data_IF_471168108012
#
_entry.id   IF_471168108012
#
_cell.length_a   1.000
_cell.length_b   1.000
_cell.length_c   1.000
_cell.angle_alpha   90.00
_cell.angle_beta   90.00
_cell.angle_gamma   90.00
#
_symmetry.space_group_name_H-M   'P 1'
#
loop_
_entity.id
_entity.type
_entity.pdbx_description
1 polymer ?
#
# COMPACT_ATOMS: atom_id res chain seq x y z
N UNK A 1 -5.32 8.98 1.18
CA UNK A 1 -6.41 8.75 0.59
C UNK A 1 -7.72 9.62 0.61
N UNK A 2 -8.12 10.41 -0.77
CA UNK A 2 -9.49 10.95 -0.56
C UNK A 2 -10.27 10.20 -0.34
N UNK A 3 -11.32 10.61 0.77
CA UNK A 3 -12.13 9.65 1.97
C UNK A 3 -13.43 9.23 0.24
N UNK A 4 -13.72 9.42 -0.71
CA UNK A 4 -14.76 9.75 -1.57
C UNK A 4 -14.71 7.95 -2.50
N UNK A 5 -12.65 7.94 -3.01
CA UNK A 5 -12.61 6.50 -3.27
C UNK A 5 -12.80 5.36 -2.87
N UNK A 6 -12.10 5.69 -1.11
CA UNK A 6 -12.82 4.03 -0.26
C UNK A 6 -14.18 3.82 -0.62
N UNK A 7 -14.92 4.98 -0.05
CA UNK A 7 -16.60 4.37 -0.12
C UNK A 7 -16.90 4.00 -1.73
N UNK A 8 -16.39 3.98 -2.95
CA UNK A 8 -16.74 3.82 -4.16
C UNK A 8 -16.47 2.09 -4.67
N UNK A 9 -15.17 2.26 -3.93
CA UNK A 9 -14.68 0.36 -4.01
C UNK A 9 -15.36 -0.61 -2.98
N UNK A 10 -15.91 0.10 -1.68
CA UNK A 10 -16.28 -0.56 -1.16
C UNK A 10 -18.31 -0.97 -1.97
N UNK A 11 -18.45 0.24 -2.24
CA UNK A 11 -19.77 -0.61 -3.20
C UNK A 11 -19.91 -0.32 -4.27
N UNK A 12 -18.60 -1.46 -5.00
CA UNK A 12 -18.41 -2.04 -5.83
C UNK A 12 -18.61 -3.14 -5.67
N UNK A 13 -18.03 -3.94 -4.89
CA UNK A 13 -17.53 -5.23 -4.15
C UNK A 13 -18.98 -5.72 -3.44
N UNK A 14 -19.98 -4.66 -2.84
CA UNK A 14 -20.78 -5.00 -2.52
C UNK A 14 -22.07 -5.44 -3.40
N UNK A 15 -22.21 -4.83 -4.27
CA UNK A 15 -22.75 -5.01 -5.67
C UNK A 15 -22.64 -5.90 -6.28
N UNK A 16 -20.77 -6.68 -6.86
CA UNK A 16 -20.50 -8.16 -7.13
C UNK A 16 -20.78 -9.01 -6.07
N UNK A 17 -21.03 -8.94 -5.15
CA UNK A 17 -21.10 -10.37 -3.94
C UNK A 17 -22.50 -9.78 -4.10
N UNK A 18 -23.21 -9.44 -4.16
CA UNK A 18 -24.98 -9.49 -4.85
C UNK A 18 -25.39 -9.53 -6.27
N UNK A 19 -24.40 -10.36 -6.80
CA UNK A 19 -24.33 -10.54 -8.45
C UNK A 19 -24.51 -9.41 -8.86
N UNK A 20 -24.44 -8.41 -8.53
CA UNK A 20 -24.12 -7.13 -10.07
C UNK A 20 -23.04 -7.09 -10.89
N UNK A 21 -23.05 -6.80 -12.53
CA UNK A 21 -21.75 -6.36 -12.89
C UNK A 21 -21.59 -4.77 -13.08
N UNK A 22 -20.29 -4.61 -12.46
CA UNK A 22 -20.31 -2.86 -12.53
C UNK A 22 -20.26 -3.09 -14.21
N UNK A 23 -20.54 -1.77 -14.87
CA UNK A 23 -20.43 -1.73 -16.41
C UNK A 23 -19.44 -0.24 -16.30
N UNK A 24 -19.25 0.59 -15.46
CA UNK A 24 -18.32 1.71 -15.78
C UNK A 24 -18.70 2.71 -14.19
N UNK A 25 -17.49 3.58 -14.19
CA UNK A 25 -17.45 3.88 -12.86
C UNK A 25 -16.88 5.40 -13.32
N UNK A 26 -17.43 6.34 -12.39
CA UNK A 26 -17.83 8.12 -12.58
C UNK A 26 -18.18 8.22 -14.45
N UNK A 27 -19.03 7.75 -14.09
CA UNK A 27 -19.81 8.15 -16.03
C UNK A 27 -20.02 9.51 -15.78
N UNK A 28 -19.48 10.31 -16.89
CA UNK A 28 -19.75 11.73 -17.19
C UNK A 28 -21.43 11.16 -18.15
N UNK A 29 -21.93 12.28 -17.68
CA UNK A 29 -23.54 12.32 -17.85
C UNK A 29 -23.78 13.81 -19.05
N UNK A 30 -23.53 13.20 -20.10
CA UNK A 30 -23.42 14.65 -21.28
C UNK A 30 -24.26 14.73 -22.11
N UNK A 31 -25.04 15.90 -22.45
CA UNK A 31 -26.46 16.01 -23.19
C UNK A 31 -26.24 17.07 -23.89
N UNK A 32 -26.18 16.66 -25.36
CA UNK A 32 -26.15 18.14 -26.53
C UNK A 32 -24.50 18.54 -26.49
N UNK A 33 -23.56 17.91 -25.99
CA UNK A 33 -21.94 18.11 -25.87
C UNK A 33 -21.67 18.59 -24.90
N UNK A 34 -22.83 19.28 -23.76
CA UNK A 34 -22.11 19.67 -22.32
C UNK A 34 -22.82 18.25 -21.40
N UNK A 35 -21.50 18.63 -20.69
CA UNK A 35 -21.56 18.01 -19.26
C UNK A 35 -22.41 18.18 -18.20
N UNK A 36 -23.12 17.64 -18.14
CA UNK A 36 -24.41 18.32 -17.06
C UNK A 36 -23.92 17.36 -15.76
N UNK A 37 -23.46 16.70 -15.24
CA UNK A 37 -22.98 15.64 -14.37
C UNK A 37 -22.71 14.22 -14.46
N UNK A 38 -22.38 13.48 -13.47
CA UNK A 38 -21.34 12.29 -13.22
C UNK A 38 -22.26 11.30 -12.22
N UNK A 39 -22.33 10.18 -12.73
CA UNK A 39 -22.64 9.15 -11.64
C UNK A 39 -21.53 8.12 -11.23
N UNK A 40 -21.61 8.06 -9.83
CA UNK A 40 -20.53 7.43 -9.46
C UNK A 40 -20.52 5.91 -9.52
N UNK A 41 -21.22 5.00 -10.35
CA UNK A 41 -21.14 3.84 -10.93
C UNK A 41 -22.32 3.07 -11.87
N UNK A 42 -22.31 2.99 -12.59
CA UNK A 42 -22.76 2.13 -13.80
C UNK A 42 -23.18 0.46 -13.35
N UNK A 43 -24.10 -0.39 -12.72
CA UNK A 43 -23.92 -1.87 -12.68
C UNK A 43 -24.95 -2.48 -13.28
N UNK A 44 -25.21 -3.36 -13.73
CA UNK A 44 -26.10 -4.53 -14.49
C UNK A 44 -26.43 -5.14 -13.46
N UNK A 45 -27.74 -5.68 -12.86
CA UNK A 45 -28.30 -6.53 -11.96
C UNK A 45 -28.26 -8.26 -12.84
N UNK A 46 -28.45 -9.20 -11.93
CA UNK A 46 -29.08 -10.50 -12.99
C UNK A 46 -29.94 -10.68 -13.95
N UNK A 47 -30.60 -9.68 -14.01
CA UNK A 47 -31.73 -9.80 -14.61
C UNK A 47 -32.04 -8.77 -15.72
N UNK A 48 -30.46 -8.31 -16.18
CA UNK A 48 -30.36 -7.23 -17.08
C UNK A 48 -30.60 -6.16 -17.01
N UNK A 49 -31.33 -5.31 -16.07
CA UNK A 49 -32.06 -4.44 -15.34
C UNK A 49 -30.26 -3.60 -14.83
N UNK A 50 -30.27 -2.07 -15.67
CA UNK A 50 -29.57 -1.56 -15.56
C UNK A 50 -29.43 0.00 -14.86
N UNK A 51 -29.20 0.01 -13.39
CA UNK A 51 -28.86 0.87 -12.98
C UNK A 51 -27.84 1.99 -12.61
N UNK A 52 -28.07 3.49 -12.27
CA UNK A 52 -27.11 4.52 -11.91
C UNK A 52 -27.30 4.58 -10.65
N UNK A 53 -26.05 4.36 -9.73
CA UNK A 53 -25.88 4.38 -8.82
C UNK A 53 -24.87 5.65 -7.95
N UNK A 54 -25.31 6.31 -7.32
CA UNK A 54 -24.83 7.16 -6.39
C UNK A 54 -24.33 6.48 -4.54
N UNK A 55 -23.49 6.83 -4.42
CA UNK A 55 -22.84 6.50 -3.62
C UNK A 55 -22.27 7.19 -2.19
N UNK A 56 -23.35 7.30 -1.30
CA UNK A 56 -23.06 8.04 0.50
C UNK A 56 -22.19 7.40 1.07
N UNK A 57 -21.32 7.94 1.92
CA UNK A 57 -20.24 7.70 3.09
C UNK A 57 -21.51 7.48 4.74
N UNK A 58 -22.13 8.22 4.49
CA UNK A 58 -22.81 7.98 5.62
C UNK A 58 -24.15 8.21 5.35
N UNK A 59 -25.76 8.98 6.42
CA UNK A 59 -26.80 8.67 5.68
C UNK A 59 -27.23 9.46 4.43
N UNK A 60 -27.88 8.93 4.01
CA UNK A 60 -28.76 9.74 2.81
C UNK A 60 -29.83 10.72 2.53
N UNK A 61 -29.40 12.19 2.54
CA UNK A 61 -30.69 12.76 2.38
C UNK A 61 -31.42 13.10 1.66
N UNK A 62 -32.35 13.98 1.60
CA UNK A 62 -33.51 14.36 -0.11
C UNK A 62 -32.64 14.36 -1.00
N UNK A 63 -31.82 15.63 -0.89
CA UNK A 63 -30.82 15.76 -1.78
C UNK A 63 -29.94 14.72 -2.76
N UNK A 64 -29.43 13.87 -1.94
CA UNK A 64 -28.62 12.79 -2.34
C UNK A 64 -30.09 11.86 -3.15
N UNK A 65 -31.07 11.11 -2.71
CA UNK A 65 -31.81 10.69 -3.43
C UNK A 65 -32.10 11.46 -4.63
N UNK A 66 -32.67 12.40 -4.85
CA UNK A 66 -33.30 13.20 -5.62
C UNK A 66 -31.55 13.53 -6.65
N UNK A 67 -29.96 13.50 -6.67
CA UNK A 67 -29.57 13.61 -7.19
C UNK A 67 -29.78 12.08 -8.28
N UNK A 68 -29.28 10.72 -7.76
CA UNK A 68 -29.24 9.48 -7.79
C UNK A 68 -30.42 9.71 -8.80
N UNK A 69 -31.95 10.08 -8.58
CA UNK A 69 -32.95 9.89 -9.46
C UNK A 69 -32.54 10.76 -10.42
N UNK A 70 -32.68 12.02 -10.51
CA UNK A 70 -31.87 13.00 -11.77
C UNK A 70 -30.57 12.25 -12.72
N UNK A 71 -29.73 12.10 -12.20
CA UNK A 71 -28.73 11.02 -13.09
C UNK A 71 -29.17 9.92 -13.30
N UNK A 72 -29.80 9.03 -13.44
CA UNK A 72 -30.66 7.89 -13.85
C UNK A 72 -31.69 8.41 -14.75
N UNK A 73 -32.61 9.39 -14.73
CA UNK A 73 -33.53 9.74 -15.45
C UNK A 73 -32.21 10.34 -16.78
N UNK A 74 -31.37 10.85 -16.56
CA UNK A 74 -30.75 11.34 -17.79
C UNK A 74 -30.19 10.71 -18.43
N UNK A 75 -29.49 9.65 -18.07
CA UNK A 75 -29.05 8.26 -18.87
C UNK A 75 -29.91 7.36 -18.93
N UNK A 76 -31.44 7.30 -18.29
CA UNK A 76 -32.34 6.32 -18.66
C UNK A 76 -32.04 4.84 -18.03
N UNK A 77 -31.62 4.81 -17.17
CA UNK A 77 -31.61 4.06 -16.19
C UNK A 77 -32.09 4.03 -14.70
N UNK A 78 -32.16 3.13 -14.12
CA UNK A 78 -32.49 2.88 -12.88
C UNK A 78 -31.92 3.41 -11.75
N UNK A 79 -32.93 3.80 -10.66
CA UNK A 79 -31.86 4.88 -9.67
C UNK A 79 -31.47 3.82 -8.86
N UNK A 80 -30.60 4.14 -7.72
CA UNK A 80 -29.92 3.58 -6.91
C UNK A 80 -28.73 4.53 -5.82
N UNK A 81 -29.45 4.23 -4.65
CA UNK A 81 -28.15 4.86 -3.44
C UNK A 81 -27.90 3.66 -2.75
N UNK A 82 -26.54 3.67 -2.63
CA UNK A 82 -25.80 3.03 -1.35
C UNK A 82 -25.20 4.09 -0.50
N UNK A 83 -25.77 3.46 0.75
CA UNK A 83 -25.64 4.32 2.14
C UNK A 83 -25.59 4.08 3.09
N UNK A 84 -25.17 4.40 4.46
CA UNK A 84 -25.51 3.73 5.63
C UNK A 84 -26.85 3.65 6.18
N UNK A 85 -27.97 4.14 5.96
CA UNK A 85 -29.50 4.53 6.25
C UNK A 85 -29.67 5.88 5.45
N UNK A 86 -31.13 6.17 5.58
CA UNK A 86 -31.80 7.52 5.05
C UNK A 86 -31.89 8.47 6.49
N UNK A 87 -31.36 9.53 5.95
CA UNK A 87 -31.36 10.77 7.40
C UNK A 87 -32.40 10.83 8.40
N UNK A 88 -33.60 10.89 7.65
CA UNK A 88 -35.10 11.13 8.37
C UNK A 88 -36.27 10.76 7.25
N UNK A 89 -37.17 10.69 7.92
CA UNK A 89 -38.68 10.49 7.22
C UNK A 89 -38.90 10.95 5.89
N UNK A 90 -38.59 11.73 5.71
CA UNK A 90 -38.62 13.00 4.49
C UNK A 90 -37.73 12.16 3.39
N UNK A 91 -36.53 11.87 3.50
CA UNK A 91 -35.71 11.07 2.59
C UNK A 91 -36.25 9.47 2.21
N UNK A 92 -36.85 8.88 3.20
CA UNK A 92 -37.19 7.66 2.83
C UNK A 92 -38.61 7.91 2.39
N UNK A 93 -39.77 8.80 2.58
CA UNK A 93 -40.63 9.26 1.80
C UNK A 93 -40.35 9.19 0.05
N UNK A 94 -39.43 10.42 0.00
CA UNK A 94 -38.88 10.85 -1.48
C UNK A 94 -38.50 9.76 -1.71
N UNK A 95 -37.69 8.43 -1.26
CA UNK A 95 -37.13 7.36 -2.09
C UNK A 95 -37.97 6.82 -2.32
N UNK A 96 -39.10 6.43 -1.69
CA UNK A 96 -40.44 5.66 -2.14
C UNK A 96 -40.95 6.18 -3.60
N UNK A 97 -41.61 7.52 -3.22
CA UNK A 97 -42.20 8.05 -4.29
C UNK A 97 -41.27 8.11 -5.42
N UNK A 98 -40.00 8.47 -5.25
CA UNK A 98 -39.38 8.34 -6.95
C UNK A 98 -38.65 6.76 -7.44
N UNK A 99 -39.11 5.59 -6.33
CA UNK A 99 -38.79 4.66 -7.15
C UNK A 99 -37.15 4.43 -6.78
N UNK A 100 -36.87 4.81 -5.90
CA UNK A 100 -34.81 5.40 -5.82
C UNK A 100 -34.84 3.86 -5.20
N UNK A 101 -34.13 3.09 -5.40
CA UNK A 101 -33.44 2.09 -4.88
C UNK A 101 -32.48 1.88 -3.72
N UNK A 102 -32.80 1.67 -2.92
CA UNK A 102 -31.58 1.99 -1.44
C UNK A 102 -30.99 0.49 -1.12
N UNK A 103 -30.01 0.76 -1.24
CA UNK A 103 -28.80 -0.09 -0.22
C UNK A 103 -28.11 0.25 0.69
N UNK A 104 -29.11 -0.03 2.14
CA UNK A 104 -28.06 0.11 2.92
C UNK A 104 -27.01 -0.45 3.38
N UNK A 105 -25.68 -0.25 3.47
CA UNK A 105 -25.01 -0.98 4.05
C UNK A 105 -24.73 -1.19 5.38
N UNK A 106 -25.61 -1.92 5.89
CA UNK A 106 -25.19 -2.17 7.58
C UNK A 106 -23.67 -1.42 8.43
N UNK A 107 -24.10 -1.30 9.62
CA UNK A 107 -22.79 -0.48 9.77
C UNK A 107 -22.01 -1.65 10.41
N UNK A 108 -22.32 -3.13 10.53
CA UNK A 108 -21.65 -4.64 10.69
C UNK A 108 -21.24 -4.45 8.92
N UNK A 109 -21.31 -4.26 8.01
CA UNK A 109 -20.49 -4.64 7.36
C UNK A 109 -18.77 -4.26 7.54
N UNK A 110 -18.46 -4.87 7.93
CA UNK A 110 -16.80 -5.13 8.11
C UNK A 110 -16.52 -6.07 7.03
N UNK A 111 -16.26 -5.27 6.40
CA UNK A 111 -15.83 -5.95 4.80
C UNK A 111 -14.59 -7.18 4.64
N UNK A 112 -14.62 -7.43 5.69
CA UNK A 112 -13.51 -8.35 6.14
C UNK A 112 -14.02 -9.33 6.68
N UNK A 113 -13.57 -10.02 7.01
CA UNK A 113 -14.11 -11.44 7.60
C UNK A 113 -13.16 -11.14 8.81
N UNK A 114 -13.24 -11.25 9.94
CA UNK A 114 -12.40 -10.90 11.60
C UNK A 114 -11.15 -11.71 10.87
N UNK A 115 -11.12 -12.83 10.26
CA UNK A 115 -9.70 -13.56 9.84
C UNK A 115 -9.33 -12.63 8.42
N UNK A 116 -9.82 -11.80 7.63
CA UNK A 116 -9.17 -10.87 6.60
C UNK A 116 -8.93 -9.52 7.44
N UNK A 117 -8.99 -9.63 8.29
CA UNK A 117 -8.79 -8.35 8.69
C UNK A 117 -7.38 -8.45 9.75
N UNK A 118 -7.65 -9.23 10.77
CA UNK A 118 -6.35 -9.75 11.51
C UNK A 118 -4.90 -9.76 10.52
N UNK A 119 -5.36 -10.56 9.07
CA UNK A 119 -4.55 -11.12 8.03
C UNK A 119 -3.95 -9.79 7.11
N UNK A 120 -4.94 -8.50 7.17
CA UNK A 120 -4.27 -7.33 6.78
C UNK A 120 -3.90 -6.43 7.96
N UNK A 121 -3.93 -6.77 8.75
CA UNK A 121 -3.07 -6.48 10.19
C UNK A 121 -1.82 -6.52 10.47
N UNK A 122 -2.37 -7.76 10.12
CA UNK A 122 -0.65 -8.79 10.31
C UNK A 122 0.38 -8.43 9.00
N UNK A 123 -0.44 -8.19 7.69
CA UNK A 123 0.69 -7.72 6.67
C UNK A 123 0.94 -6.58 7.05
N UNK A 124 0.11 -5.37 7.19
CA UNK A 124 0.95 -4.52 7.42
C UNK A 124 1.83 -3.54 8.63
N UNK A 125 1.40 -4.41 9.79
CA UNK A 125 2.79 -4.46 10.75
C UNK A 125 3.76 -5.39 10.52
N UNK A 126 3.35 -6.30 9.14
CA UNK A 126 4.87 -6.92 8.85
C UNK A 126 5.61 -6.16 8.05
N UNK A 127 5.10 -5.33 7.07
CA UNK A 127 5.37 -4.57 6.23
C UNK A 127 5.93 -3.03 7.03
N UNK A 128 5.31 -2.66 7.68
CA UNK A 128 6.14 -1.70 8.83
C UNK A 128 6.98 -2.09 9.95
N UNK A 129 6.76 -3.19 10.23
CA UNK A 129 8.08 -4.02 10.85
C UNK A 129 9.57 -4.32 9.90
N UNK A 130 9.08 -4.41 8.74
CA UNK A 130 9.93 -4.85 7.37
C UNK A 130 10.75 -3.51 7.04
N UNK A 131 10.28 -2.15 7.66
CA UNK A 131 10.14 -0.74 7.18
C UNK A 131 11.00 -0.32 8.05
N UNK A 132 10.91 -0.42 9.21
CA UNK A 132 10.96 -0.09 10.72
C UNK A 132 12.78 -0.71 11.25
N UNK A 133 12.47 -2.29 10.88
CA UNK A 133 13.47 -3.46 11.52
C UNK A 133 14.93 -2.65 11.20
N UNK A 134 15.92 -2.70 12.74
CA UNK A 134 17.25 -2.70 12.76
C UNK A 134 18.02 -3.08 11.54
N UNK A 135 19.04 -2.08 11.87
CA UNK A 135 20.39 -2.85 10.59
C UNK A 135 19.78 -4.57 10.49
N UNK A 136 19.46 -5.25 8.78
CA UNK A 136 19.30 -6.64 9.05
C UNK A 136 20.90 -6.68 9.14
N UNK A 137 20.96 -8.14 9.89
CA UNK A 137 22.33 -9.04 9.92
C UNK A 137 22.52 -9.93 8.48
N UNK A 138 23.26 -9.66 8.19
CA UNK A 138 24.08 -10.65 7.33
C UNK A 138 23.55 -11.91 7.56
N UNK A 139 23.05 -12.84 6.60
CA UNK A 139 22.86 -14.37 6.26
C UNK A 139 24.09 -14.83 7.28
N UNK A 140 23.74 -15.85 7.84
CA UNK A 140 25.21 -16.63 8.60
C UNK A 140 26.18 -16.48 7.99
N UNK A 141 27.03 -15.89 7.33
CA UNK A 141 28.64 -16.95 6.97
C UNK A 141 28.62 -15.77 5.55
N UNK A 142 27.66 -15.18 5.30
CA UNK A 142 27.88 -13.88 4.07
C UNK A 142 28.52 -12.84 4.17
N UNK A 143 29.78 -12.81 3.79
CA UNK A 143 30.25 -11.23 3.75
C UNK A 143 30.17 -10.18 2.16
N UNK A 144 30.23 -9.05 2.34
CA UNK A 144 29.99 -8.46 1.10
C UNK A 144 31.45 -7.96 0.49
N UNK A 145 31.96 -8.17 -1.08
CA UNK A 145 32.94 -8.01 -1.21
C UNK A 145 33.00 -6.80 -1.76
N UNK A 146 33.87 -5.93 -1.81
CA UNK A 146 34.43 -4.50 -1.78
C UNK A 146 33.34 -4.14 -3.01
N UNK A 147 32.76 -4.98 -4.42
CA UNK A 147 32.19 -4.49 -5.55
C UNK A 147 30.66 -4.25 -5.13
N UNK A 148 29.98 -4.86 -4.40
CA UNK A 148 28.95 -5.49 -3.40
C UNK A 148 28.49 -3.49 -2.61
N UNK A 149 29.86 -3.95 -1.99
CA UNK A 149 29.92 -2.35 -0.98
C UNK A 149 29.43 -1.23 -1.64
N UNK A 150 30.13 -0.94 -2.82
CA UNK A 150 30.17 -0.06 -3.95
C UNK A 150 29.10 0.04 -4.45
N UNK A 151 28.13 -1.21 -4.78
CA UNK A 151 26.96 -1.12 -5.20
C UNK A 151 25.95 -0.62 -4.75
N UNK A 152 25.81 -1.08 -2.95
CA UNK A 152 25.01 -0.57 -2.44
C UNK A 152 25.09 0.70 -1.64
N UNK A 153 26.49 1.57 -1.35
CA UNK A 153 26.95 2.71 -1.32
C UNK A 153 26.32 3.21 -2.15
N UNK A 154 26.16 3.12 -3.70
CA UNK A 154 25.92 3.67 -5.14
C UNK A 154 24.48 3.53 -4.54
N UNK A 155 23.60 2.80 -4.81
CA UNK A 155 22.19 2.71 -4.86
C UNK A 155 21.51 3.60 -3.77
N UNK A 156 22.35 3.34 -2.42
CA UNK A 156 21.78 4.16 -1.22
C UNK A 156 22.20 5.73 -1.13
N UNK A 157 22.69 5.93 -2.41
CA UNK A 157 22.70 8.04 -2.94
C UNK A 157 22.18 7.92 -3.80
N UNK A 158 22.02 7.44 -4.21
CA UNK A 158 20.57 7.68 -5.82
C UNK A 158 19.43 8.12 -5.70
N UNK A 159 19.15 8.63 -6.27
CA UNK A 159 17.17 9.13 -6.08
C UNK A 159 16.49 7.66 -7.54
N UNK A 160 17.79 7.52 -8.63
CA UNK A 160 16.85 6.33 -9.53
C UNK A 160 17.61 5.10 -9.65
N UNK A 161 16.84 4.40 -10.32
CA UNK A 161 17.98 3.11 -11.03
C UNK A 161 18.89 3.68 -11.80
N UNK A 162 18.73 4.41 -12.88
CA UNK A 162 19.22 5.13 -13.79
C UNK A 162 20.65 5.93 -13.44
N UNK A 163 20.08 6.92 -12.14
CA UNK A 163 21.17 7.23 -11.81
C UNK A 163 22.83 6.32 -11.25
N UNK A 164 21.56 5.80 -10.75
CA UNK A 164 22.70 4.34 -9.91
C UNK A 164 23.56 3.87 -11.34
N UNK A 165 22.98 3.06 -12.06
CA UNK A 165 23.58 2.99 -13.22
C UNK A 165 24.49 3.98 -13.73
N UNK A 166 24.59 4.92 -14.20
CA UNK A 166 25.02 5.90 -14.50
C UNK A 166 26.41 6.43 -13.65
N UNK A 167 26.14 5.93 -12.73
CA UNK A 167 26.91 6.34 -11.34
C UNK A 167 28.02 5.10 -11.17
N UNK A 168 27.55 4.21 -11.79
CA UNK A 168 28.49 2.59 -12.03
C UNK A 168 29.00 2.03 -13.30
N UNK A 169 28.67 3.28 -14.04
CA UNK A 169 29.43 3.02 -15.96
C UNK A 169 28.72 1.79 -15.62
N UNK A 170 26.99 1.29 -15.53
CA UNK A 170 26.93 -0.37 -15.87
C UNK A 170 25.09 -0.01 -16.87
N UNK A 171 25.32 -0.82 -17.58
CA UNK A 171 23.55 -0.83 -17.78
C UNK A 171 22.62 -0.83 -16.76
N UNK A 172 21.43 -0.36 -16.45
CA UNK A 172 20.22 -1.07 -16.33
C UNK A 172 19.89 -2.20 -15.49
N UNK A 173 20.23 -2.89 -16.82
CA UNK A 173 20.22 -4.81 -16.65
C UNK A 173 20.99 -5.34 -15.34
N UNK A 174 22.79 -4.78 -16.07
CA UNK A 174 23.56 -5.27 -14.97
C UNK A 174 23.55 -5.09 -13.89
N UNK A 175 23.39 -4.15 -13.08
CA UNK A 175 22.36 -3.13 -11.69
C UNK A 175 21.50 -4.50 -11.26
N UNK A 176 20.43 -4.59 -12.24
CA UNK A 176 19.50 -5.80 -11.63
C UNK A 176 20.21 -7.23 -11.90
N UNK A 177 20.92 -7.33 -12.51
CA UNK A 177 21.38 -8.86 -12.25
C UNK A 177 22.43 -9.04 -10.73
N UNK A 178 23.51 -7.76 -10.89
CA UNK A 178 23.99 -7.99 -9.15
C UNK A 178 22.92 -7.87 -8.22
N UNK A 179 21.90 -6.99 -8.37
CA UNK A 179 20.79 -7.06 -7.15
C UNK A 179 20.27 -8.02 -7.20
N UNK A 180 19.78 -9.09 -8.44
CA UNK A 180 19.46 -10.77 -8.40
C UNK A 180 20.12 -11.58 -7.60
N UNK A 181 21.89 -11.48 -7.50
CA UNK A 181 22.34 -12.29 -6.94
C UNK A 181 22.33 -12.09 -5.55
N UNK A 182 22.27 -10.28 -4.89
CA UNK A 182 22.32 -10.35 -3.78
C UNK A 182 21.12 -10.62 -3.48
N UNK A 183 20.09 -10.90 -3.97
CA UNK A 183 18.46 -11.59 -3.72
C UNK A 183 18.45 -12.84 -3.46
N UNK A 184 19.23 -13.79 -4.51
CA UNK A 184 19.50 -15.15 -4.19
C UNK A 184 20.40 -15.65 -3.11
N UNK A 185 21.34 -14.56 -2.38
CA UNK A 185 21.85 -15.18 -1.27
C UNK A 185 21.47 -14.57 -0.11
N UNK A 186 19.87 -13.95 -0.24
CA UNK A 186 19.34 -13.58 1.07
C UNK A 186 19.36 -11.98 1.51
N UNK A 187 20.60 -11.45 1.08
CA UNK A 187 21.53 -10.02 1.70
C UNK A 187 20.65 -9.19 1.41
N UNK A 188 19.31 -9.42 0.38
CA UNK A 188 18.89 -8.17 -0.51
C UNK A 188 17.23 -8.90 -0.49
N UNK A 189 16.15 -8.11 -0.13
CA UNK A 189 14.58 -8.89 0.21
C UNK A 189 14.50 -8.24 -0.87
N UNK A 190 13.32 -9.37 -1.74
CA UNK A 190 12.25 -9.13 -2.65
C UNK A 190 11.50 -7.34 -2.51
N UNK A 191 12.10 -6.69 -3.65
CA UNK A 191 11.58 -4.96 -3.69
C UNK A 191 11.12 -4.88 -4.98
N UNK A 192 9.80 -4.19 -4.23
CA UNK A 192 9.25 -3.61 -6.04
C UNK A 192 9.46 -2.30 -6.29
N UNK A 193 10.24 -1.82 -5.54
CA UNK A 193 10.52 -0.21 -6.17
C UNK A 193 12.05 0.46 -5.61
N UNK A 194 12.22 1.21 -6.28
CA UNK A 194 13.75 1.57 -6.00
C UNK A 194 13.73 1.89 -4.88
N UNK A 195 12.96 2.59 -4.11
CA UNK A 195 13.07 3.91 -2.63
C UNK A 195 13.48 2.24 -1.75
N UNK A 196 12.52 1.34 -2.38
CA UNK A 196 12.85 -0.10 -0.88
C UNK A 196 13.90 -0.09 -1.15
N UNK A 197 14.76 -0.52 -1.98
CA UNK A 197 15.98 -1.18 -2.38
C UNK A 197 17.05 0.09 -1.97
N UNK A 198 17.02 0.82 -2.14
CA UNK A 198 17.85 2.13 -1.61
C UNK A 198 17.58 2.19 -0.11
N UNK A 199 16.18 2.26 0.82
CA UNK A 199 16.07 1.85 2.07
C UNK A 199 17.13 0.78 2.71
N UNK A 200 16.84 -0.80 2.16
CA UNK A 200 17.62 -1.86 2.82
C UNK A 200 19.25 -1.54 2.16
N UNK A 201 19.76 -1.05 1.41
CA UNK A 201 20.78 -1.18 0.96
C UNK A 201 21.29 0.15 2.02
N UNK A 202 20.90 1.09 1.84
CA UNK A 202 21.05 1.72 3.87
C UNK A 202 21.53 1.13 4.87
N UNK A 203 20.00 0.15 5.52
CA UNK A 203 20.56 -0.67 6.37
C UNK A 203 21.42 -1.90 6.09
N UNK A 204 21.54 -2.26 5.29
CA UNK A 204 22.91 -3.11 4.96
C UNK A 204 24.39 -2.48 5.55
N UNK A 205 24.67 -1.47 4.92
CA UNK A 205 25.62 -0.57 5.14
C UNK A 205 25.77 -0.01 6.46
N UNK A 206 24.90 0.19 7.10
CA UNK A 206 24.94 0.98 8.65
C UNK A 206 25.32 -0.78 9.42
N UNK A 207 24.54 -1.89 8.99
CA UNK A 207 25.22 -3.33 9.90
C UNK A 207 26.59 -3.18 9.46
N UNK A 208 26.64 -3.41 8.66
CA UNK A 208 28.21 -3.62 8.27
C UNK A 208 29.26 -2.58 9.02
N UNK A 209 28.83 -1.36 8.90
CA UNK A 209 29.39 -0.16 10.04
C UNK A 209 29.67 -0.40 11.34
N UNK A 210 28.70 -0.85 11.58
CA UNK A 210 28.21 -1.64 13.11
C UNK A 210 29.50 -2.25 13.58
N UNK A 211 28.98 -3.69 12.93
CA UNK A 211 29.87 -4.50 13.10
C UNK A 211 31.38 -4.17 12.71
N UNK A 212 31.96 -3.57 11.49
CA UNK A 212 33.28 -2.84 11.84
C UNK A 212 33.60 -2.16 12.98
N UNK A 213 32.83 -1.43 13.45
CA UNK A 213 33.26 -0.56 14.72
C UNK A 213 33.32 -1.78 16.23
N UNK A 214 32.33 -2.55 16.02
CA UNK A 214 32.56 -3.36 17.57
C UNK A 214 33.38 -4.57 16.91
N UNK A 215 34.27 -4.88 15.80
CA UNK A 215 35.19 -5.79 15.86
C UNK A 215 36.82 -5.05 16.04
N UNK A 216 36.77 -3.83 15.88
CA UNK A 216 37.83 -2.28 16.35
C UNK A 216 37.75 -2.53 18.02
N UNK A 217 36.32 -2.58 18.21
CA UNK A 217 36.84 -2.44 19.70
C UNK A 217 37.22 -3.47 20.37
N UNK A 218 36.57 -5.10 20.02
CA UNK A 218 37.46 -6.30 20.38
C UNK A 218 38.81 -6.17 20.53
N UNK A 219 39.55 -5.63 19.23
CA UNK A 219 40.93 -5.72 19.06
C UNK A 219 41.77 -5.01 20.13
N UNK A 220 40.78 -3.85 20.34
CA UNK A 220 41.28 -3.25 21.25
C UNK A 220 41.07 -3.76 22.99
N UNK A 221 40.31 -4.07 23.15
CA UNK A 221 39.64 -4.96 24.73
C UNK A 221 40.74 -6.05 24.65
N UNK A 222 41.09 -6.72 23.51
CA UNK A 222 42.36 -8.05 23.30
C UNK A 222 43.56 -7.11 23.94
N UNK A 223 44.09 -5.85 23.12
CA UNK A 223 45.31 -5.68 23.93
C UNK A 223 45.49 -4.85 25.19
N UNK A 224 44.10 -4.47 25.72
CA UNK A 224 44.29 -3.97 26.63
C UNK A 224 44.26 -4.77 28.03
N UNK A 225 43.56 -6.25 27.63
CA UNK A 225 43.40 -7.31 28.59
C UNK A 225 44.79 -7.92 28.32
N UNK A 226 45.89 -8.31 27.74
CA UNK A 226 47.02 -8.45 27.35
C UNK A 226 47.58 -7.59 27.84
N UNK A 227 47.97 -6.28 27.91
CA UNK A 227 48.62 -5.10 28.88
C UNK A 227 48.47 -5.44 30.45
N UNK A 228 47.56 -5.72 30.84
CA UNK A 228 47.54 -5.71 32.08
C UNK A 228 47.80 -7.36 32.75
N UNK A 229 47.67 -8.04 31.97
CA UNK A 229 47.82 -9.64 32.10
C UNK A 229 50.16 -9.35 32.20
N UNK A 230 50.64 -8.38 31.71
CA UNK A 230 51.94 -8.43 31.75
C UNK A 230 51.90 -7.55 32.64
N UNK A 231 51.39 -6.48 32.73
CA UNK A 231 51.51 -5.56 34.20
C UNK A 231 51.54 -6.54 35.36
N UNK A 232 50.13 -7.03 35.54
CA UNK A 232 50.24 -7.99 36.54
C UNK A 232 51.47 -9.46 36.76
N UNK A 233 51.69 -9.84 35.41
CA UNK A 233 52.95 -10.95 35.91
C UNK A 233 54.46 -10.23 36.65
N UNK A 234 54.67 -8.52 36.57
CA UNK A 234 55.52 -7.60 36.64
C UNK A 234 55.30 -7.37 38.15
N UNK A 235 54.24 -7.12 38.72
CA UNK A 235 54.17 -7.03 40.09
C UNK A 235 54.21 -8.29 40.89
N UNK A 236 53.87 -9.24 40.48
CA UNK A 236 53.66 -11.02 41.38
C UNK A 236 54.82 -11.37 41.03
N UNK A 237 56.18 -10.28 40.60
CA UNK A 237 57.11 -10.76 40.47
C UNK A 237 58.27 -10.56 41.08
#
# INVERSE_FOLDING_TARGET
MKRGLSSERVAIGILERMGFKVLDTRKKIVKDGVEVGEVDIVASNPEGEVYAVEVKAGKASVSDIRQAYTGALLLGMRPMVICKGLADAAAETVARELNVKVLTIPEYYILLEVEELELAVKAALQAFADELSYPVPLPYGEKLTREEIKLLKTIASSNSLEEAASKLKLTIQDVWRKVSDLRSRGIIRASWSFDKLKVQAKRILAYKELNDRLKRIERRLDRVERMLEDVRRKVEA
#
